data_IF_636526680413
#
_entry.id   IF_636526680413
#
_cell.length_a   1.000
_cell.length_b   1.000
_cell.length_c   1.000
_cell.angle_alpha   90.00
_cell.angle_beta   90.00
_cell.angle_gamma   90.00
#
_symmetry.space_group_name_H-M   'P 1'
#
loop_
_entity.id
_entity.type
_entity.pdbx_description
1 polymer ?
#
# COMPACT_ATOMS: atom_id res chain seq x y z
N UNK A 1 -18.05 -73.19 50.31
CA UNK A 1 -19.43 -74.38 50.59
C UNK A 1 -20.46 -74.39 49.61
N UNK A 2 -20.43 -74.93 48.55
CA UNK A 2 -21.52 -74.98 47.75
C UNK A 2 -21.83 -73.58 46.58
N UNK A 3 -22.42 -73.90 45.47
CA UNK A 3 -22.51 -74.69 44.30
C UNK A 3 -22.90 -73.78 43.11
N UNK A 4 -22.88 -74.74 41.70
CA UNK A 4 -23.50 -73.63 40.42
C UNK A 4 -24.48 -74.29 40.07
N UNK A 5 -25.33 -74.34 38.97
CA UNK A 5 -24.97 -73.84 37.45
C UNK A 5 -25.70 -73.05 37.11
N UNK A 6 -24.87 -71.98 36.14
CA UNK A 6 -24.99 -71.77 34.54
C UNK A 6 -26.26 -71.91 33.55
N UNK A 7 -26.90 -71.64 32.60
CA UNK A 7 -25.94 -71.21 31.04
C UNK A 7 -27.02 -71.20 30.07
N UNK A 8 -26.63 -69.64 29.06
CA UNK A 8 -25.29 -69.73 28.26
C UNK A 8 -25.38 -68.50 28.12
N UNK A 9 -24.43 -67.56 27.15
CA UNK A 9 -23.39 -68.46 25.74
C UNK A 9 -23.05 -67.04 24.98
N UNK A 10 -22.03 -66.95 24.80
CA UNK A 10 -20.95 -67.61 23.42
C UNK A 10 -21.11 -66.57 22.32
N UNK A 11 -20.82 -66.01 21.71
CA UNK A 11 -19.21 -65.58 21.33
C UNK A 11 -18.84 -64.76 20.70
N UNK A 12 -17.66 -63.76 19.95
CA UNK A 12 -16.39 -64.19 19.81
C UNK A 12 -16.29 -64.35 18.80
N UNK A 13 -15.57 -63.78 17.79
CA UNK A 13 -14.31 -62.46 18.51
C UNK A 13 -13.36 -61.82 17.29
N UNK A 14 -12.68 -60.62 18.04
CA UNK A 14 -11.72 -60.30 18.06
C UNK A 14 -10.76 -60.21 16.01
N UNK A 15 -10.15 -59.07 16.20
CA UNK A 15 -9.20 -58.33 15.49
C UNK A 15 -8.80 -58.40 13.90
N UNK A 16 -8.72 -57.39 13.71
CA UNK A 16 -7.62 -56.60 12.78
C UNK A 16 -6.67 -57.28 11.55
N UNK A 17 -6.68 -56.44 10.28
CA UNK A 17 -5.65 -55.84 9.99
C UNK A 17 -6.57 -54.80 8.54
N UNK A 18 -5.54 -53.95 8.21
CA UNK A 18 -5.21 -53.12 6.90
C UNK A 18 -3.80 -53.68 6.07
N UNK A 19 -3.48 -53.41 4.93
CA UNK A 19 -4.41 -52.53 3.30
C UNK A 19 -3.56 -53.57 2.13
N UNK A 20 -4.48 -53.33 1.42
CA UNK A 20 -3.38 -53.05 -0.51
C UNK A 20 -4.77 -53.27 -1.36
N UNK A 21 -4.31 -52.82 -2.60
CA UNK A 21 -4.88 -51.76 -3.92
C UNK A 21 -5.59 -52.69 -4.78
N UNK A 22 -7.08 -52.23 -5.49
CA UNK A 22 -7.55 -52.74 -6.80
C UNK A 22 -6.84 -51.89 -7.76
N UNK A 23 -6.01 -52.34 -9.22
CA UNK A 23 -5.85 -52.09 -10.06
C UNK A 23 -6.87 -52.48 -11.00
N UNK A 24 -7.53 -51.96 -11.60
CA UNK A 24 -8.50 -52.30 -13.15
C UNK A 24 -8.29 -52.61 -14.29
N UNK A 25 -7.68 -53.16 -14.74
CA UNK A 25 -7.48 -53.10 -16.30
C UNK A 25 -8.56 -54.07 -16.61
N UNK A 26 -9.21 -52.95 -18.23
CA UNK A 26 -9.52 -53.71 -18.76
C UNK A 26 -8.93 -54.48 -20.51
N UNK A 27 -8.83 -55.77 -20.89
CA UNK A 27 -7.72 -56.22 -21.83
C UNK A 27 -8.76 -56.29 -23.22
N UNK A 28 -8.35 -55.80 -24.01
CA UNK A 28 -9.43 -56.13 -25.61
C UNK A 28 -7.56 -57.19 -25.76
N UNK A 29 -7.79 -58.26 -26.84
CA UNK A 29 -6.80 -58.81 -27.28
C UNK A 29 -6.49 -58.57 -29.05
N UNK A 30 -5.53 -58.70 -29.48
CA UNK A 30 -5.31 -59.01 -30.94
C UNK A 30 -3.23 -59.55 -30.88
N UNK A 31 -3.50 -60.56 -31.52
CA UNK A 31 -2.17 -60.94 -31.95
C UNK A 31 -1.72 -60.36 -33.25
N UNK A 32 -0.33 -60.33 -33.91
CA UNK A 32 0.71 -60.30 -33.02
C UNK A 32 1.77 -60.96 -34.35
N UNK A 33 2.78 -60.17 -34.29
CA UNK A 33 4.16 -61.04 -35.44
C UNK A 33 5.37 -60.21 -34.62
N UNK A 34 6.64 -61.01 -34.92
CA UNK A 34 7.62 -60.71 -34.33
C UNK A 34 8.55 -61.14 -35.92
N UNK A 35 9.36 -59.84 -36.34
CA UNK A 35 10.58 -59.97 -36.69
C UNK A 35 11.79 -58.91 -37.06
N UNK A 36 12.76 -59.75 -37.14
CA UNK A 36 13.79 -59.12 -36.69
C UNK A 36 14.82 -58.18 -38.53
N UNK A 37 15.07 -57.45 -37.70
CA UNK A 37 16.12 -56.75 -38.93
C UNK A 37 16.79 -55.59 -38.56
N UNK A 38 17.99 -55.55 -38.90
CA UNK A 38 19.18 -54.74 -38.54
C UNK A 38 18.89 -53.13 -39.40
N UNK A 39 19.65 -52.25 -38.53
CA UNK A 39 19.59 -50.95 -39.15
C UNK A 39 20.14 -50.48 -40.37
N UNK A 40 19.05 -49.40 -40.89
CA UNK A 40 19.44 -48.84 -42.35
C UNK A 40 19.38 -47.68 -41.97
N UNK A 41 20.26 -46.72 -43.10
CA UNK A 41 20.45 -45.28 -42.76
C UNK A 41 19.59 -44.08 -43.55
N UNK A 42 19.34 -43.52 -42.97
CA UNK A 42 18.71 -41.67 -43.50
C UNK A 42 17.52 -41.63 -44.48
N UNK A 43 16.94 -41.11 -44.13
CA UNK A 43 16.49 -39.91 -45.26
C UNK A 43 15.36 -38.27 -44.44
N UNK A 44 15.68 -37.33 -44.68
CA UNK A 44 15.60 -36.18 -44.20
C UNK A 44 13.87 -35.58 -44.88
N UNK A 45 12.92 -35.83 -43.87
CA UNK A 45 12.18 -34.23 -43.82
C UNK A 45 11.10 -34.15 -42.88
N UNK A 46 11.48 -33.06 -42.07
CA UNK A 46 10.61 -32.91 -40.54
C UNK A 46 9.10 -33.02 -41.64
N UNK A 47 7.96 -33.00 -40.49
CA UNK A 47 6.92 -33.34 -40.48
C UNK A 47 6.46 -31.56 -39.90
N UNK A 48 5.82 -30.77 -41.37
CA UNK A 48 5.54 -29.49 -41.10
C UNK A 48 4.23 -28.99 -40.95
N UNK A 49 4.00 -29.93 -39.43
CA UNK A 49 2.98 -29.28 -38.50
C UNK A 49 2.93 -29.17 -37.34
N UNK A 50 2.90 -28.26 -36.31
CA UNK A 50 3.42 -27.67 -34.87
C UNK A 50 1.74 -27.37 -34.64
N UNK A 51 1.24 -28.26 -34.35
CA UNK A 51 -0.05 -28.50 -33.38
C UNK A 51 0.33 -28.67 -32.09
N UNK A 52 0.83 -27.94 -31.24
CA UNK A 52 1.51 -28.18 -30.16
C UNK A 52 0.11 -27.31 -29.23
N UNK A 53 -0.91 -27.65 -27.91
CA UNK A 53 -1.85 -27.55 -27.20
C UNK A 53 -1.14 -26.29 -26.23
N UNK A 54 -1.46 -25.39 -27.25
CA UNK A 54 -1.06 -23.33 -26.42
C UNK A 54 -2.20 -23.31 -25.53
N UNK A 55 -1.46 -23.32 -23.90
CA UNK A 55 -2.11 -23.22 -22.98
C UNK A 55 -2.29 -21.47 -22.93
N UNK A 56 -3.29 -20.83 -22.97
CA UNK A 56 -3.69 -19.22 -22.95
C UNK A 56 -3.78 -18.84 -21.16
N UNK A 57 -2.57 -18.86 -20.98
CA UNK A 57 -2.62 -17.72 -19.79
C UNK A 57 -3.27 -16.47 -20.11
N UNK A 58 -4.22 -15.93 -18.73
CA UNK A 58 -4.82 -15.16 -18.70
C UNK A 58 -4.33 -13.60 -18.97
N UNK A 59 -4.52 -13.30 -20.55
CA UNK A 59 -3.85 -11.74 -20.28
C UNK A 59 -2.16 -11.98 -21.26
N UNK A 60 -2.60 -12.32 -22.72
CA UNK A 60 -1.37 -12.01 -23.84
C UNK A 60 -1.87 -11.97 -25.32
N UNK A 61 -1.97 -10.87 -25.75
CA UNK A 61 -2.43 -10.89 -27.29
C UNK A 61 -1.21 -11.17 -27.65
N UNK A 62 -1.48 -11.64 -29.30
CA UNK A 62 -0.04 -12.59 -29.99
C UNK A 62 0.37 -11.31 -31.04
N UNK A 63 2.07 -11.64 -30.78
CA UNK A 63 2.68 -11.54 -32.23
C UNK A 63 3.13 -10.24 -32.83
N UNK A 64 3.96 -9.16 -31.98
CA UNK A 64 4.90 -8.27 -32.31
C UNK A 64 5.65 -7.95 -31.83
N UNK A 65 7.63 -7.93 -32.85
CA UNK A 65 8.53 -7.19 -32.19
C UNK A 65 8.55 -6.14 -33.46
N UNK A 66 9.48 -5.74 -33.22
CA UNK A 66 10.13 -5.07 -31.87
C UNK A 66 9.36 -4.94 -30.74
N UNK A 67 10.32 -5.15 -29.45
CA UNK A 67 9.42 -4.06 -28.35
C UNK A 67 8.95 -3.21 -28.17
N UNK A 68 8.24 -2.47 -28.65
CA UNK A 68 7.51 -1.30 -28.82
C UNK A 68 7.71 -0.75 -27.16
N UNK A 69 9.16 0.08 -27.36
CA UNK A 69 9.29 1.23 -26.14
C UNK A 69 7.85 1.70 -25.03
N UNK A 70 7.65 1.10 -24.26
CA UNK A 70 6.64 1.29 -23.52
C UNK A 70 6.33 3.13 -22.58
N UNK A 71 6.28 3.75 -23.92
CA UNK A 71 5.60 5.13 -23.10
C UNK A 71 4.38 5.73 -23.70
N UNK A 72 3.99 6.54 -23.38
CA UNK A 72 4.05 7.37 -22.32
C UNK A 72 3.25 7.34 -21.15
N UNK A 73 2.15 6.62 -20.85
CA UNK A 73 1.10 6.21 -19.65
C UNK A 73 1.48 6.21 -18.07
N UNK A 74 3.03 5.30 -18.00
CA UNK A 74 3.51 5.86 -16.78
C UNK A 74 4.08 7.36 -16.35
N UNK A 75 4.67 7.80 -16.80
CA UNK A 75 5.04 8.80 -17.04
C UNK A 75 4.11 10.56 -16.49
N UNK A 76 2.83 10.46 -17.35
CA UNK A 76 1.57 11.11 -17.41
C UNK A 76 0.82 10.95 -16.15
N UNK A 77 0.78 9.39 -15.66
CA UNK A 77 0.66 9.26 -14.17
C UNK A 77 1.11 9.43 -12.82
N UNK A 78 1.96 9.89 -13.42
CA UNK A 78 3.26 10.34 -11.90
C UNK A 78 3.06 12.01 -12.28
N UNK A 79 3.31 12.36 -13.65
CA UNK A 79 3.33 13.88 -12.96
C UNK A 79 1.68 14.53 -13.47
N UNK A 80 0.89 14.12 -13.89
CA UNK A 80 -0.28 14.99 -13.80
C UNK A 80 -0.77 15.19 -12.48
N UNK A 81 -0.67 14.28 -11.41
CA UNK A 81 -1.23 14.81 -10.05
C UNK A 81 0.08 15.90 -9.17
N UNK A 82 1.23 15.49 -9.74
CA UNK A 82 2.14 16.39 -9.59
C UNK A 82 1.71 17.85 -10.08
N UNK A 83 1.80 18.16 -11.04
CA UNK A 83 1.41 19.14 -11.66
C UNK A 83 -0.23 19.66 -11.24
N UNK A 84 -1.46 19.17 -10.95
CA UNK A 84 -2.46 19.10 -10.48
C UNK A 84 -2.31 20.18 -9.74
N UNK A 85 -1.50 18.90 -8.25
CA UNK A 85 -1.00 19.95 -6.81
C UNK A 85 -0.41 21.36 -6.81
N UNK A 86 0.78 21.32 -8.10
CA UNK A 86 1.47 22.24 -8.16
C UNK A 86 0.80 23.66 -8.48
N UNK A 87 -0.27 22.94 -9.81
CA UNK A 87 -1.58 23.97 -9.95
C UNK A 87 -2.40 24.76 -9.55
N UNK A 88 -3.20 23.62 -8.42
CA UNK A 88 -4.27 24.10 -7.16
C UNK A 88 -3.26 25.29 -6.27
N UNK A 89 -1.84 24.62 -5.71
CA UNK A 89 -1.13 25.62 -4.95
C UNK A 89 -0.88 26.54 -5.25
N UNK A 90 0.04 27.09 -6.56
CA UNK A 90 0.00 28.27 -6.97
C UNK A 90 -1.18 28.52 -7.09
N UNK A 91 -2.29 28.61 -7.98
CA UNK A 91 -3.37 29.38 -8.12
C UNK A 91 -4.02 29.81 -6.41
N UNK A 92 -3.76 28.85 -5.43
CA UNK A 92 -4.26 29.72 -3.76
C UNK A 92 -3.30 30.49 -2.94
N UNK A 93 -2.13 30.01 -3.31
CA UNK A 93 -1.00 31.09 -2.81
C UNK A 93 -1.16 32.79 -3.85
N UNK A 94 -1.61 32.55 -4.90
CA UNK A 94 -1.78 33.80 -5.55
C UNK A 94 -3.00 34.41 -5.22
N UNK A 95 -4.32 33.53 -5.17
CA UNK A 95 -5.17 34.31 -4.72
C UNK A 95 -4.91 34.91 -2.73
N UNK A 96 -4.31 34.32 -1.94
CA UNK A 96 -3.62 34.96 -1.12
C UNK A 96 -3.24 36.08 -0.81
N UNK A 97 -1.59 36.34 -1.38
CA UNK A 97 -0.68 36.98 -1.99
C UNK A 97 -1.59 38.39 -2.54
N UNK A 98 -2.78 38.21 -3.79
CA UNK A 98 -3.13 39.17 -4.38
C UNK A 98 -4.14 39.76 -3.45
N UNK A 99 -5.00 39.39 -2.57
CA UNK A 99 -6.26 39.57 -1.87
C UNK A 99 -7.87 39.30 -2.53
N UNK A 100 -7.01 37.81 -3.08
CA UNK A 100 -8.42 37.40 -4.25
C UNK A 100 -9.68 37.11 -4.05
N UNK A 101 -10.54 37.19 -4.37
CA UNK A 101 -12.11 36.73 -4.31
C UNK A 101 -12.44 35.35 -3.25
N UNK A 102 -11.29 34.12 -4.19
CA UNK A 102 -10.79 32.88 -2.85
C UNK A 102 -10.58 33.58 -1.50
N UNK A 103 -9.53 34.06 -1.11
CA UNK A 103 -9.00 34.41 0.17
C UNK A 103 -10.37 35.28 0.81
N UNK A 104 -11.06 36.02 0.11
CA UNK A 104 -12.77 36.40 0.62
C UNK A 104 -13.39 35.62 0.79
N UNK A 105 -13.31 34.81 0.33
CA UNK A 105 -14.77 33.20 0.67
C UNK A 105 -13.82 32.31 1.85
N UNK A 106 -12.58 32.22 1.84
CA UNK A 106 -12.45 31.26 2.52
C UNK A 106 -12.14 32.35 4.18
N UNK A 107 -12.49 33.48 4.43
CA UNK A 107 -11.99 33.75 5.22
C UNK A 107 -13.41 34.18 5.70
N UNK A 108 -14.79 34.12 5.29
CA UNK A 108 -16.31 34.27 5.19
C UNK A 108 -16.47 33.13 5.86
N UNK A 109 -15.96 32.00 4.93
CA UNK A 109 -16.27 30.71 5.47
C UNK A 109 -15.66 30.32 7.02
N UNK A 110 -14.51 30.77 7.72
CA UNK A 110 -13.38 30.48 8.81
C UNK A 110 -14.08 31.04 9.62
N UNK A 111 -14.44 32.57 9.42
CA UNK A 111 -15.65 33.31 10.73
C UNK A 111 -16.66 32.58 10.64
N UNK A 112 -17.36 31.38 9.80
CA UNK A 112 -18.34 31.39 10.17
C UNK A 112 -18.63 29.92 10.60
N UNK A 113 -17.69 29.21 10.55
CA UNK A 113 -17.71 28.00 11.57
C UNK A 113 -16.76 27.53 12.51
N UNK A 114 -15.55 28.88 13.26
CA UNK A 114 -14.91 28.58 14.24
C UNK A 114 -15.82 28.79 15.24
N UNK A 115 -15.41 28.51 16.57
CA UNK A 115 -15.94 27.60 17.73
C UNK A 115 -17.04 26.76 17.17
N UNK A 116 -17.62 26.16 16.76
CA UNK A 116 -18.67 25.06 16.40
C UNK A 116 -18.19 23.75 16.62
N UNK A 117 -19.10 22.94 17.44
CA UNK A 117 -19.09 21.69 17.78
C UNK A 117 -18.19 21.79 19.79
N UNK A 118 -18.28 19.97 19.94
CA UNK A 118 -17.90 20.45 21.46
C UNK A 118 -16.33 20.52 21.41
N UNK A 119 -16.28 21.57 22.44
CA UNK A 119 -14.70 21.90 22.04
C UNK A 119 -13.34 21.09 22.73
N UNK A 120 -13.62 20.35 23.64
CA UNK A 120 -12.75 19.06 23.44
C UNK A 120 -12.51 18.59 22.32
N UNK A 121 -12.93 17.92 21.82
CA UNK A 121 -13.28 16.89 19.99
C UNK A 121 -12.82 18.07 19.24
N UNK A 122 -12.81 18.92 19.52
CA UNK A 122 -12.33 19.97 17.86
C UNK A 122 -10.94 20.12 18.08
N UNK A 123 -10.62 20.43 19.62
CA UNK A 123 -9.23 20.54 20.10
C UNK A 123 -8.45 19.42 20.09
N UNK A 124 -9.36 18.15 20.38
CA UNK A 124 -8.26 16.61 20.06
C UNK A 124 -7.89 16.64 18.49
N UNK A 125 -9.04 17.03 17.87
CA UNK A 125 -8.69 16.97 16.22
C UNK A 125 -7.57 17.88 15.71
N UNK A 126 -7.54 18.79 16.15
CA UNK A 126 -6.31 19.64 16.13
C UNK A 126 -5.22 19.06 16.58
N UNK A 127 -5.16 18.81 17.46
CA UNK A 127 -3.69 18.10 18.06
C UNK A 127 -3.26 16.70 17.42
N UNK A 128 -4.27 16.49 16.69
CA UNK A 128 -3.64 14.76 15.13
C UNK A 128 -2.73 16.14 15.01
N UNK A 129 -2.95 17.18 14.38
CA UNK A 129 -1.31 17.79 13.60
C UNK A 129 -0.12 18.00 14.38
N UNK A 130 -0.44 18.11 15.68
CA UNK A 130 0.76 18.21 16.27
C UNK A 130 1.98 17.39 16.10
N UNK A 131 3.45 17.65 15.86
CA UNK A 131 4.27 17.28 16.16
C UNK A 131 4.61 16.04 17.41
N UNK A 132 4.05 16.04 18.14
CA UNK A 132 4.03 15.04 19.55
C UNK A 132 3.28 13.90 18.81
N UNK A 133 2.08 14.06 18.23
CA UNK A 133 1.14 13.13 18.11
C UNK A 133 1.27 12.52 16.66
N UNK A 134 1.62 13.31 15.69
CA UNK A 134 2.09 13.08 14.26
C UNK A 134 3.49 11.79 13.73
N UNK A 135 4.27 12.90 14.86
CA UNK A 135 5.78 12.16 14.38
C UNK A 135 5.69 10.48 15.13
N UNK A 136 5.24 10.36 16.52
CA UNK A 136 5.22 8.85 16.84
C UNK A 136 4.57 7.95 15.74
N UNK A 137 3.33 8.48 15.03
CA UNK A 137 2.34 7.48 14.69
C UNK A 137 3.62 6.86 13.24
N UNK A 138 4.01 8.42 12.64
CA UNK A 138 5.24 7.71 11.57
C UNK A 138 5.76 6.90 12.07
N UNK A 139 6.93 7.40 13.16
CA UNK A 139 7.90 6.74 13.61
C UNK A 139 7.46 5.31 14.04
N UNK A 140 6.34 4.45 14.41
CA UNK A 140 5.52 3.17 14.44
C UNK A 140 5.83 3.29 13.26
N UNK A 141 5.55 3.11 11.80
CA UNK A 141 5.02 3.04 10.53
C UNK A 141 6.60 2.84 9.80
N UNK A 142 7.26 3.51 10.78
CA UNK A 142 9.04 3.18 10.16
C UNK A 142 9.32 1.87 10.62
N UNK A 143 9.72 2.34 12.10
CA UNK A 143 9.75 1.21 12.74
C UNK A 143 9.22 -0.68 12.47
N UNK A 144 8.00 -0.18 11.91
CA UNK A 144 7.71 -1.82 11.77
C UNK A 144 8.04 -2.00 10.71
N UNK A 145 8.34 -0.78 9.46
CA UNK A 145 9.09 -1.54 8.09
C UNK A 145 10.18 -1.86 8.36
N UNK A 146 10.92 -1.63 9.29
CA UNK A 146 12.38 -1.80 9.11
C UNK A 146 12.17 -3.04 9.62
N UNK A 147 11.67 -3.42 11.32
CA UNK A 147 11.42 -4.91 11.13
C UNK A 147 10.59 -6.19 10.09
N UNK A 148 9.85 -5.65 9.22
CA UNK A 148 9.40 -6.24 7.96
C UNK A 148 11.11 -6.53 6.91
N UNK A 149 11.89 -5.93 7.18
CA UNK A 149 13.27 -5.40 6.36
C UNK A 149 12.96 -4.57 5.32
N UNK A 150 12.34 -3.96 5.15
CA UNK A 150 11.88 -2.32 4.66
C UNK A 150 12.47 -1.19 4.23
N UNK A 151 14.05 -1.74 4.43
CA UNK A 151 15.22 -0.15 4.69
C UNK A 151 14.88 0.58 3.36
N UNK A 152 14.81 0.85 2.32
CA UNK A 152 14.69 1.70 1.54
C UNK A 152 13.12 2.56 1.82
N UNK A 153 12.10 1.76 1.81
CA UNK A 153 10.94 2.53 2.59
C UNK A 153 11.00 3.02 3.92
N UNK A 154 11.63 2.83 4.64
CA UNK A 154 12.05 3.23 5.89
C UNK A 154 12.31 4.40 5.40
N UNK A 155 13.86 4.31 4.91
CA UNK A 155 14.76 5.83 4.61
C UNK A 155 13.82 6.80 3.70
N UNK A 156 13.08 6.74 3.13
CA UNK A 156 12.79 7.55 1.99
C UNK A 156 11.15 8.06 2.91
N UNK A 157 11.24 8.02 4.38
CA UNK A 157 9.96 8.71 5.21
C UNK A 157 10.89 9.96 5.95
N UNK A 158 12.57 9.84 5.94
CA UNK A 158 12.82 11.41 6.21
C UNK A 158 12.64 11.81 5.29
N UNK A 159 13.44 11.85 4.42
CA UNK A 159 13.30 13.13 3.44
C UNK A 159 11.57 13.34 3.06
N UNK A 160 10.77 13.17 3.21
CA UNK A 160 9.12 13.60 3.05
C UNK A 160 9.02 14.21 4.41
N UNK A 161 9.30 13.84 5.62
CA UNK A 161 8.89 14.75 6.86
C UNK A 161 9.69 16.07 6.57
N UNK A 162 11.26 15.91 6.76
CA UNK A 162 12.07 16.56 6.56
C UNK A 162 11.97 17.96 5.08
N UNK A 163 10.76 17.37 4.36
CA UNK A 163 10.66 18.30 2.76
C UNK A 163 9.68 19.56 3.56
N UNK A 164 9.13 19.11 4.98
CA UNK A 164 7.85 19.56 5.40
C UNK A 164 8.21 21.23 6.20
N UNK A 165 9.35 20.95 6.95
CA UNK A 165 9.64 22.30 7.09
C UNK A 165 10.06 23.25 6.33
N UNK A 166 11.19 22.63 5.10
CA UNK A 166 11.80 23.09 4.26
C UNK A 166 10.81 23.71 3.11
N UNK A 167 9.62 22.85 3.01
CA UNK A 167 8.70 23.97 2.02
C UNK A 167 7.94 24.89 2.34
N UNK A 168 7.35 25.02 3.48
CA UNK A 168 6.31 25.54 4.77
C UNK A 168 6.91 26.63 5.01
N UNK A 169 8.16 26.75 5.22
CA UNK A 169 8.88 27.48 6.22
C UNK A 169 9.00 29.15 5.48
N UNK A 170 10.03 29.27 3.73
CA UNK A 170 9.94 29.91 2.92
C UNK A 170 8.59 30.41 2.47
N UNK A 171 7.72 29.42 2.38
CA UNK A 171 6.35 30.48 2.01
C UNK A 171 5.62 30.97 3.43
N UNK A 172 5.99 30.45 4.84
CA UNK A 172 5.19 31.65 5.68
C UNK A 172 5.94 32.67 5.86
N UNK A 173 7.28 32.44 5.45
CA UNK A 173 7.69 33.88 5.44
C UNK A 173 7.43 34.97 4.74
N UNK A 174 7.39 34.17 3.05
CA UNK A 174 6.88 35.45 1.83
C UNK A 174 5.84 35.79 1.94
N UNK A 175 4.73 34.92 2.16
CA UNK A 175 3.32 35.54 2.35
C UNK A 175 2.98 36.17 3.76
N UNK A 176 3.40 35.99 4.75
CA UNK A 176 3.16 36.49 6.03
C UNK A 176 1.71 36.74 6.53
N UNK A 177 0.83 35.71 5.74
CA UNK A 177 -0.86 35.63 6.14
C UNK A 177 -1.11 35.67 7.34
N UNK A 178 -1.74 36.71 8.49
CA UNK A 178 -2.31 36.71 9.38
C UNK A 178 -3.61 35.91 10.00
N UNK A 179 -3.53 35.06 10.87
CA UNK A 179 -4.21 34.23 11.83
C UNK A 179 -5.43 35.05 11.40
N UNK A 180 -6.54 33.57 11.98
CA UNK A 180 -8.26 33.57 12.14
C UNK A 180 -8.62 34.64 13.35
N UNK A 181 -8.03 34.58 14.33
CA UNK A 181 -7.93 34.72 16.07
C UNK A 181 -7.03 35.62 16.03
N UNK A 182 -6.50 36.18 15.39
CA UNK A 182 -4.71 37.20 15.94
C UNK A 182 -3.82 38.33 14.55
N UNK A 183 -3.58 39.08 15.32
CA UNK A 183 -2.84 40.17 14.09
C UNK A 183 -1.20 39.12 13.74
N UNK A 184 -1.20 38.08 14.20
CA UNK A 184 0.13 37.82 13.68
C UNK A 184 0.36 37.06 12.33
N UNK A 185 1.19 37.16 12.42
CA UNK A 185 1.49 36.77 10.61
C UNK A 185 2.10 35.36 10.55
N UNK A 186 1.84 34.73 9.18
CA UNK A 186 2.79 33.73 9.09
C UNK A 186 2.19 32.27 9.24
N UNK A 187 0.53 32.36 8.84
CA UNK A 187 -0.16 31.52 8.95
C UNK A 187 -0.82 30.83 7.66
N UNK A 188 -0.23 30.66 6.91
CA UNK A 188 -0.56 30.35 5.43
C UNK A 188 1.02 30.27 4.92
N UNK A 189 1.39 28.66 4.83
CA UNK A 189 0.39 27.39 4.80
C UNK A 189 0.75 26.80 6.01
N UNK A 190 -0.48 26.18 6.52
CA UNK A 190 -0.38 25.52 7.63
C UNK A 190 0.64 24.55 8.39
N UNK A 191 1.23 24.63 9.31
CA UNK A 191 2.78 23.97 9.64
C UNK A 191 1.78 22.26 10.01
N UNK A 192 0.89 22.47 11.24
CA UNK A 192 0.15 21.44 11.66
C UNK A 192 -0.81 20.32 10.49
N UNK A 193 -1.49 20.78 9.57
CA UNK A 193 -1.98 20.29 8.44
C UNK A 193 -0.74 20.00 7.34
N UNK A 194 0.81 19.99 7.14
CA UNK A 194 1.42 19.85 6.59
C UNK A 194 1.61 18.24 7.15
N UNK A 195 2.41 18.41 8.76
CA UNK A 195 2.79 17.30 8.96
C UNK A 195 2.18 16.64 9.09
N UNK A 196 0.65 16.46 9.51
CA UNK A 196 -0.64 15.37 9.47
C UNK A 196 -0.51 14.54 7.89
N UNK A 197 -0.30 15.62 7.36
CA UNK A 197 -0.51 15.10 5.66
C UNK A 197 0.59 13.88 5.71
N UNK A 198 1.50 14.68 5.52
CA UNK A 198 2.89 13.97 5.42
C UNK A 198 3.03 12.38 6.63
N UNK A 199 2.51 12.76 7.51
CA UNK A 199 2.86 11.63 8.64
C UNK A 199 1.92 10.63 8.36
N UNK A 200 0.41 10.86 8.19
CA UNK A 200 -0.64 9.65 8.08
C UNK A 200 -0.47 9.67 6.78
N UNK A 201 -0.30 9.84 5.73
CA UNK A 201 -0.49 9.78 4.40
C UNK A 201 0.86 9.00 3.82
N UNK A 202 2.18 9.26 4.52
CA UNK A 202 3.42 8.66 5.19
C UNK A 202 3.32 6.98 5.65
N UNK A 203 2.90 7.22 6.54
CA UNK A 203 2.47 5.77 7.19
C UNK A 203 1.30 4.79 6.45
N UNK A 204 0.48 5.48 6.05
CA UNK A 204 -0.19 4.33 5.21
C UNK A 204 0.33 3.78 4.11
N UNK A 205 1.11 4.73 2.98
CA UNK A 205 1.87 4.32 2.21
C UNK A 205 2.75 3.00 2.81
N UNK A 206 3.51 3.42 4.01
CA UNK A 206 4.56 2.69 4.50
C UNK A 206 3.63 1.09 4.84
N UNK A 207 2.67 0.97 5.51
CA UNK A 207 2.06 -0.14 5.86
C UNK A 207 1.01 -0.98 5.00
N UNK A 208 0.56 -0.02 3.77
CA UNK A 208 0.01 -0.52 2.29
C UNK A 208 0.54 -1.33 1.88
N UNK A 209 2.19 -1.65 1.85
CA UNK A 209 2.92 -2.78 1.23
C UNK A 209 2.94 -3.57 1.59
N UNK A 210 2.80 -4.34 3.10
CA UNK A 210 2.52 -4.80 3.94
C UNK A 210 1.13 -5.71 4.16
N UNK A 211 0.33 -4.68 4.17
CA UNK A 211 -1.51 -5.17 4.09
C UNK A 211 -1.39 -6.15 2.82
N UNK A 212 -2.43 -7.51 3.09
CA UNK A 212 -2.85 -8.17 1.96
C UNK A 212 -4.10 -8.27 1.54
N UNK A 213 -4.71 -8.15 2.99
CA UNK A 213 -6.26 -8.12 2.52
C UNK A 213 -6.98 -6.57 3.09
N UNK A 214 -7.89 -6.15 2.71
CA UNK A 214 -8.08 -5.24 3.26
C UNK A 214 -7.68 -3.49 2.52
N UNK A 215 -6.72 -3.45 1.98
CA UNK A 215 -5.79 -2.61 1.23
C UNK A 215 -6.02 -1.07 1.57
N UNK A 216 -7.61 -1.25 1.50
CA UNK A 216 -8.43 0.42 1.47
C UNK A 216 -8.48 0.80 2.95
N UNK A 217 -8.13 0.25 3.99
CA UNK A 217 -8.03 0.73 5.27
C UNK A 217 -6.82 1.38 5.55
N UNK A 218 -5.76 1.43 4.89
CA UNK A 218 -4.41 2.37 5.51
C UNK A 218 -4.90 3.42 5.13
N UNK A 219 -4.94 3.95 3.60
CA UNK A 219 -5.19 5.52 3.16
C UNK A 219 -6.78 6.13 3.43
N UNK A 220 -7.39 4.77 3.57
CA UNK A 220 -8.56 5.76 4.21
C UNK A 220 -8.55 5.91 5.27
N UNK A 221 -7.42 5.46 6.02
CA UNK A 221 -7.51 5.97 7.39
C UNK A 221 -6.59 7.50 7.99
N UNK A 222 -5.73 7.26 6.85
CA UNK A 222 -4.68 8.71 6.97
C UNK A 222 -5.92 9.91 5.67
N UNK A 223 -6.47 9.49 4.89
CA UNK A 223 -7.39 10.50 4.60
C UNK A 223 -8.18 11.27 5.67
N UNK A 224 -8.89 10.22 6.42
CA UNK A 224 -9.58 10.43 7.90
C UNK A 224 -9.28 11.28 8.91
N UNK A 225 -7.90 10.63 9.21
CA UNK A 225 -7.18 12.16 10.14
C UNK A 225 -6.52 13.40 9.68
N UNK A 226 -6.26 13.21 8.19
CA UNK A 226 -5.47 14.50 7.59
C UNK A 226 -7.15 15.27 7.75
N UNK A 227 -8.16 14.73 7.32
CA UNK A 227 -8.88 15.15 7.25
C UNK A 227 -9.64 16.26 8.46
N UNK A 228 -9.95 15.33 9.12
CA UNK A 228 -10.10 15.67 10.64
C UNK A 228 -8.67 16.52 11.36
N UNK A 229 -7.77 16.28 10.90
CA UNK A 229 -6.83 17.56 11.62
C UNK A 229 -7.57 18.78 10.88
N UNK A 230 -7.48 18.90 9.31
CA UNK A 230 -7.80 20.02 8.92
C UNK A 230 -8.99 20.69 9.16
N UNK A 231 -10.29 19.52 9.31
CA UNK A 231 -11.65 20.41 10.29
C UNK A 231 -10.94 21.01 11.71
N UNK A 232 -10.18 20.48 12.80
CA UNK A 232 -9.87 20.57 13.64
C UNK A 232 -9.47 22.10 13.91
N UNK A 233 -8.31 21.89 12.48
CA UNK A 233 -7.54 23.28 12.57
C UNK A 233 -8.35 25.14 12.33
N UNK A 234 -9.19 24.34 11.78
CA UNK A 234 -10.56 25.47 10.76
C UNK A 234 -11.40 25.85 12.18
N UNK A 235 -12.17 24.74 12.85
CA UNK A 235 -12.96 25.35 13.93
C UNK A 235 -12.38 25.61 14.83
N UNK A 236 -11.32 25.39 15.30
CA UNK A 236 -10.73 26.37 16.82
C UNK A 236 -10.11 27.72 16.49
N UNK A 237 -9.85 27.83 15.01
CA UNK A 237 -9.57 29.31 14.32
C UNK A 237 -7.91 29.37 14.28
N UNK A 238 -7.49 28.12 14.75
CA UNK A 238 -5.98 28.32 14.11
C UNK A 238 -5.76 28.17 13.22
N UNK A 239 -6.60 28.08 11.94
CA UNK A 239 -5.66 28.38 10.35
C UNK A 239 -7.13 28.27 9.91
N UNK A 240 -6.87 29.28 8.38
CA UNK A 240 -7.84 29.42 7.88
C UNK A 240 -8.11 28.44 6.55
N UNK A 241 -9.25 28.26 6.36
CA UNK A 241 -9.24 27.06 5.41
C UNK A 241 -8.08 26.79 3.87
N UNK A 242 -8.08 27.90 3.24
CA UNK A 242 -6.93 28.21 2.50
C UNK A 242 -5.14 27.63 3.13
N UNK A 243 -4.93 27.85 4.40
CA UNK A 243 -3.78 27.70 4.82
C UNK A 243 -3.62 25.78 5.33
N UNK A 244 -4.67 25.03 5.39
CA UNK A 244 -4.71 23.84 5.29
C UNK A 244 -4.89 23.19 3.90
N UNK A 245 -5.96 23.52 2.97
CA UNK A 245 -5.70 22.85 1.71
C UNK A 245 -4.16 23.63 0.80
N UNK A 246 -3.57 24.70 0.86
CA UNK A 246 -2.59 24.45 0.45
C UNK A 246 -1.62 24.39 0.86
N UNK A 247 -1.46 23.83 2.36
CA UNK A 247 -0.36 22.75 2.75
C UNK A 247 -0.40 21.15 2.29
N UNK A 248 -1.95 21.39 2.07
CA UNK A 248 -1.63 19.80 1.73
C UNK A 248 -1.49 19.56 -0.15
N UNK A 249 -1.72 20.79 -0.84
CA UNK A 249 -1.35 21.04 -2.32
C UNK A 249 -0.01 21.30 -1.91
N UNK A 250 1.03 21.41 -1.46
CA UNK A 250 2.20 22.20 -0.96
C UNK A 250 3.13 20.33 -0.73
N UNK A 251 2.88 19.80 0.26
CA UNK A 251 3.37 18.89 0.86
C UNK A 251 2.82 17.22 0.48
N UNK A 252 1.79 17.38 0.06
CA UNK A 252 1.26 15.63 -0.97
C UNK A 252 2.27 15.33 -1.69
N UNK A 253 2.70 15.86 -3.13
CA UNK A 253 3.48 15.62 -3.84
C UNK A 253 4.61 15.13 -3.81
N UNK A 254 5.56 15.88 -2.58
CA UNK A 254 6.97 15.30 -1.52
C UNK A 254 6.87 13.23 -2.09
N UNK A 255 5.28 12.72 -1.26
CA UNK A 255 4.82 11.66 -0.88
C UNK A 255 4.91 10.51 -2.10
N UNK A 256 4.42 11.60 -3.24
CA UNK A 256 4.02 10.82 -4.58
C UNK A 256 4.94 10.23 -5.17
N UNK A 257 5.82 11.34 -5.38
CA UNK A 257 7.53 11.21 -5.82
C UNK A 257 8.15 10.06 -4.74
N UNK A 258 8.05 10.32 -3.81
CA UNK A 258 8.63 9.01 -2.98
C UNK A 258 8.01 7.53 -3.14
N UNK A 259 6.82 7.47 -3.65
CA UNK A 259 5.78 6.52 -3.79
C UNK A 259 6.34 5.58 -5.16
N UNK A 260 6.74 6.42 -6.10
CA UNK A 260 7.36 5.70 -7.18
C UNK A 260 8.59 5.36 -7.33
N UNK A 261 9.20 5.28 -6.07
CA UNK A 261 10.43 4.38 -5.63
C UNK A 261 9.97 3.50 -4.83
N UNK A 262 9.13 2.90 -4.63
CA UNK A 262 8.70 2.07 -3.34
C UNK A 262 8.56 0.76 -4.42
N UNK A 263 8.78 -0.86 -3.65
CA UNK A 263 8.38 -1.72 -4.63
C UNK A 263 6.67 -1.94 -4.08
N UNK A 264 5.82 -1.81 -5.18
CA UNK A 264 4.61 -2.22 -5.19
C UNK A 264 4.17 -3.69 -4.66
N UNK A 265 4.87 -4.48 -4.12
CA UNK A 265 4.70 -5.57 -2.72
C UNK A 265 6.10 -5.82 -2.44
N UNK A 266 5.77 -5.59 -1.18
CA UNK A 266 7.19 -6.06 -0.41
C UNK A 266 7.22 -7.74 -0.34
N UNK A 267 8.36 -8.65 -0.64
CA UNK A 267 8.82 -9.84 -0.43
C UNK A 267 9.63 -9.53 0.46
N UNK A 268 9.15 -10.54 1.51
CA UNK A 268 10.77 -10.82 2.49
C UNK A 268 11.98 -11.43 2.24
N UNK A 269 12.63 -11.07 2.14
CA UNK A 269 13.82 -12.08 1.89
C UNK A 269 13.60 -13.28 2.38
N UNK A 270 14.03 -14.57 1.10
CA UNK A 270 14.11 -16.08 1.90
C UNK A 270 15.27 -15.81 2.99
N UNK A 271 13.99 -16.74 4.01
CA UNK A 271 14.55 -17.32 5.36
C UNK A 271 15.91 -17.70 4.81
N UNK A 272 17.01 -17.84 5.10
CA UNK A 272 18.09 -19.00 5.34
C UNK A 272 17.84 -19.88 5.33
N UNK A 273 17.42 -20.67 5.11
CA UNK A 273 17.52 -22.57 5.69
C UNK A 273 18.94 -22.55 6.01
N UNK A 274 18.76 -22.60 7.70
CA UNK A 274 19.74 -23.25 8.24
C UNK A 274 19.18 -24.77 8.03
N UNK A 275 20.44 -24.92 6.72
CA UNK A 275 20.33 -26.93 7.09
C UNK A 275 20.89 -27.66 8.21
N UNK A 276 20.25 -28.21 8.83
CA UNK A 276 20.43 -29.30 10.07
C UNK A 276 22.53 -29.19 9.81
N UNK A 277 23.19 -28.83 10.71
CA UNK A 277 24.49 -29.27 10.55
C UNK A 277 24.53 -30.99 9.89
N UNK A 278 25.32 -31.73 9.28
CA UNK A 278 25.31 -33.19 9.27
C UNK A 278 25.96 -33.54 10.47
N UNK A 279 25.45 -34.35 11.57
CA UNK A 279 26.26 -35.48 12.57
C UNK A 279 27.80 -35.84 11.92
N UNK A 280 28.63 -34.97 12.39
CA UNK A 280 30.06 -35.88 12.25
C UNK A 280 29.66 -37.20 12.91
N UNK A 281 30.36 -38.25 11.46
CA UNK A 281 30.61 -39.73 11.64
C UNK A 281 32.02 -40.00 11.57
#
# INVERSE_FOLDING_TARGET
>A
MRETPRSQGTAGGSRSRHPLPRPGRAVAHTTGASGSGTPHRSDRRPSHTPRGARHTGPGGCPGTTPPVPGQPAFLFAAFAPLALFGLLFALITWQVAAHGPLRRADERIGRAVVGHGPTGLTEFLADLGNMAVALPVLAAAVAYTLWRGGRAPAAAAVPSMAAVPALVAPVKSWIARPGPLTQETGYYPSGHAATAAVAYCGAALLVSVYVRHHRWWPPLLALVLTLATGAGLILRGYHWPLDVVGSWCLCLPSLVLVSHRLPARYRPPPRASRAPAAPDQ
#
